data_IF_816928966546
#
_entry.id   IF_816928966546
#
_cell.length_a   1.000
_cell.length_b   1.000
_cell.length_c   1.000
_cell.angle_alpha   90.00
_cell.angle_beta   90.00
_cell.angle_gamma   90.00
#
_symmetry.space_group_name_H-M   'P 1'
#
loop_
_entity.id
_entity.type
_entity.pdbx_description
1 polymer ?
#
# COMPACT_ATOMS: atom_id res chain seq x y z
N UNK A 1 15.31 -10.94 -15.04
CA UNK A 1 13.69 -11.62 -15.42
C UNK A 1 13.38 -11.95 -16.43
N UNK A 2 13.13 -12.84 -16.67
CA UNK A 2 12.52 -13.75 -17.74
C UNK A 2 11.37 -13.56 -18.27
N UNK A 3 11.56 -13.68 -19.46
CA UNK A 3 9.83 -14.14 -20.12
C UNK A 3 8.72 -14.43 -19.25
N UNK A 4 7.59 -14.10 -19.63
CA UNK A 4 6.50 -15.12 -19.30
C UNK A 4 5.80 -15.85 -19.92
N UNK A 5 6.15 -15.85 -21.49
CA UNK A 5 5.54 -16.31 -22.34
C UNK A 5 6.75 -17.60 -23.21
N UNK A 6 8.09 -17.20 -22.96
CA UNK A 6 8.85 -18.26 -23.05
C UNK A 6 10.26 -18.62 -22.46
N UNK A 7 10.37 -18.11 -21.22
CA UNK A 7 10.88 -17.71 -20.48
C UNK A 7 12.55 -17.44 -20.75
N UNK A 8 12.85 -16.67 -21.99
CA UNK A 8 13.71 -16.37 -22.39
C UNK A 8 14.45 -14.66 -21.36
N UNK A 9 15.49 -14.46 -22.08
CA UNK A 9 15.90 -13.36 -21.39
C UNK A 9 15.28 -11.84 -21.48
N UNK A 10 15.15 -10.65 -20.74
CA UNK A 10 14.34 -10.00 -20.95
C UNK A 10 15.22 -8.91 -20.75
N UNK A 11 15.28 -7.42 -21.69
CA UNK A 11 15.80 -6.18 -21.36
C UNK A 11 14.50 -5.32 -21.07
N UNK A 12 15.07 -4.17 -20.70
CA UNK A 12 14.43 -2.62 -20.31
C UNK A 12 14.30 -2.20 -21.21
N UNK A 13 13.00 -1.53 -22.45
CA UNK A 13 13.37 -0.66 -23.28
C UNK A 13 12.61 0.70 -22.77
N UNK A 14 12.25 0.76 -21.78
CA UNK A 14 11.97 2.16 -21.30
C UNK A 14 11.20 1.97 -19.62
N UNK A 15 11.80 3.18 -18.84
CA UNK A 15 11.64 3.33 -17.47
C UNK A 15 11.14 4.38 -16.86
N UNK A 16 10.47 4.84 -15.91
CA UNK A 16 9.95 6.05 -15.65
C UNK A 16 9.62 5.53 -14.21
N UNK A 17 10.27 6.72 -13.50
CA UNK A 17 9.55 6.70 -12.13
C UNK A 17 8.33 7.36 -11.80
N UNK A 18 6.94 6.88 -11.28
CA UNK A 18 6.13 7.28 -10.70
C UNK A 18 6.23 7.62 -9.07
N UNK A 19 6.36 9.10 -9.49
CA UNK A 19 6.31 9.61 -8.32
C UNK A 19 5.06 9.45 -7.14
N UNK A 20 4.44 9.33 -7.39
CA UNK A 20 2.79 9.41 -6.69
C UNK A 20 2.84 7.97 -5.56
N UNK A 21 3.34 6.87 -6.22
CA UNK A 21 3.33 5.47 -6.03
C UNK A 21 4.73 5.55 -5.52
N UNK A 22 5.60 6.13 -5.74
CA UNK A 22 7.51 5.74 -5.18
C UNK A 22 7.28 4.54 -5.83
N UNK A 23 7.04 4.16 -7.06
CA UNK A 23 7.82 2.73 -8.12
C UNK A 23 8.01 3.39 -8.97
N UNK A 24 9.30 2.27 -9.62
CA UNK A 24 9.78 2.66 -11.13
C UNK A 24 9.02 1.85 -12.02
N UNK A 25 7.95 2.16 -13.14
CA UNK A 25 7.56 1.48 -14.47
C UNK A 25 8.61 1.14 -15.11
N UNK A 26 8.40 -0.25 -15.32
CA UNK A 26 9.79 -0.51 -16.64
C UNK A 26 8.96 -1.08 -17.89
N UNK A 27 9.27 -0.97 -18.73
CA UNK A 27 8.63 -1.58 -20.23
C UNK A 27 9.64 -2.55 -20.53
N UNK A 28 9.18 -4.13 -20.48
CA UNK A 28 10.28 -4.96 -20.82
C UNK A 28 10.52 -5.60 -22.32
N UNK A 29 10.87 -5.55 -23.07
CA UNK A 29 11.32 -6.79 -24.54
C UNK A 29 12.04 -7.57 -24.16
N UNK A 30 11.64 -8.76 -24.58
CA UNK A 30 12.06 -10.59 -24.50
C UNK A 30 12.90 -10.16 -25.85
N UNK A 31 14.02 -10.36 -25.85
CA UNK A 31 15.24 -10.80 -26.80
C UNK A 31 14.88 -11.89 -27.42
N UNK A 32 13.87 -13.09 -27.06
CA UNK A 32 14.22 -14.11 -27.69
C UNK A 32 12.89 -14.18 -28.48
N UNK A 33 11.40 -13.91 -28.27
CA UNK A 33 10.41 -14.00 -28.79
C UNK A 33 9.73 -12.26 -29.33
N UNK A 34 10.53 -11.42 -28.49
CA UNK A 34 10.09 -10.22 -28.95
C UNK A 34 8.47 -9.49 -28.00
N UNK A 35 8.19 -10.62 -27.48
CA UNK A 35 6.86 -9.97 -26.29
C UNK A 35 7.49 -8.48 -25.40
N UNK A 36 6.27 -8.44 -25.52
CA UNK A 36 6.30 -6.36 -24.34
C UNK A 36 5.15 -6.85 -23.57
N UNK A 37 6.08 -6.41 -22.18
CA UNK A 37 4.79 -6.53 -20.71
C UNK A 37 5.82 -5.89 -20.17
N UNK A 38 4.92 -5.25 -19.16
CA UNK A 38 5.12 -4.05 -18.12
C UNK A 38 5.46 -4.63 -16.64
N UNK A 39 6.71 -4.10 -15.94
CA UNK A 39 7.10 -4.41 -14.61
C UNK A 39 6.90 -3.23 -13.37
N UNK A 40 6.70 -3.49 -12.65
CA UNK A 40 6.92 -2.52 -11.45
C UNK A 40 7.63 -2.51 -10.37
N UNK A 41 9.07 -1.93 -9.79
CA UNK A 41 10.04 -2.06 -8.96
C UNK A 41 9.30 -0.71 -8.06
N UNK A 42 9.41 -1.41 -6.95
CA UNK A 42 8.29 -1.02 -5.73
C UNK A 42 9.36 -1.27 -4.51
N UNK A 43 9.31 -0.84 -3.54
CA UNK A 43 10.33 -0.99 -2.19
C UNK A 43 9.50 -1.97 -1.68
N UNK A 44 10.29 -3.18 -1.10
CA UNK A 44 9.70 -4.25 -0.13
C UNK A 44 9.26 -3.46 1.49
N UNK A 45 7.91 -3.38 1.64
CA UNK A 45 7.93 -2.56 2.55
C UNK A 45 7.77 -3.24 3.91
N UNK A 46 7.48 -4.87 3.52
CA UNK A 46 7.96 -5.72 4.68
C UNK A 46 9.12 -6.41 5.66
N UNK A 47 10.05 -5.93 4.88
CA UNK A 47 10.84 -5.63 4.88
C UNK A 47 11.88 -4.51 5.34
N UNK A 48 10.99 -3.53 5.22
CA UNK A 48 11.65 -1.23 5.44
C UNK A 48 10.62 -1.47 6.53
N UNK A 49 9.63 -1.85 6.93
CA UNK A 49 8.34 -0.85 7.71
C UNK A 49 7.80 -2.02 8.80
N UNK A 50 8.01 -1.33 10.00
CA UNK A 50 7.63 -2.69 11.24
C UNK A 50 6.38 -1.98 12.08
N UNK A 51 5.82 -3.09 12.45
CA UNK A 51 4.76 -2.69 13.33
C UNK A 51 4.74 -4.09 14.64
N UNK A 52 5.27 -3.01 15.76
CA UNK A 52 5.25 -3.58 17.11
C UNK A 52 3.49 -3.55 17.88
N UNK A 53 3.89 -4.86 18.09
CA UNK A 53 2.87 -5.50 19.36
C UNK A 53 3.28 -5.92 20.33
N UNK A 54 2.98 -5.74 21.49
CA UNK A 54 3.76 -7.05 22.76
C UNK A 54 4.94 -6.33 22.70
N UNK A 55 5.92 -4.96 22.13
CA UNK A 55 7.27 -4.98 22.23
C UNK A 55 7.81 -5.88 21.31
N UNK A 56 7.23 -6.86 20.41
CA UNK A 56 7.81 -7.70 19.44
C UNK A 56 7.75 -6.76 17.77
N UNK A 57 8.78 -6.28 16.93
CA UNK A 57 8.59 -5.94 15.60
C UNK A 57 8.32 -7.14 14.84
N UNK A 58 7.54 -6.88 14.08
CA UNK A 58 6.60 -7.41 13.17
C UNK A 58 6.90 -6.84 11.44
N UNK A 59 6.94 -7.52 10.76
CA UNK A 59 6.42 -7.02 9.35
C UNK A 59 5.29 -6.21 9.19
N UNK A 60 5.21 -5.19 8.30
CA UNK A 60 4.31 -4.56 8.06
C UNK A 60 3.59 -5.30 6.81
N UNK A 61 1.88 -5.55 6.84
CA UNK A 61 1.74 -6.10 5.68
C UNK A 61 0.65 -5.39 4.84
N UNK A 62 0.65 -5.02 3.87
CA UNK A 62 0.29 -4.20 3.33
C UNK A 62 -1.48 -4.71 2.81
N UNK A 63 -1.28 -5.78 2.60
CA UNK A 63 -2.87 -6.45 1.84
C UNK A 63 -3.69 -6.13 3.48
N UNK A 64 -3.22 -6.66 4.89
CA UNK A 64 -4.02 -6.41 5.62
C UNK A 64 -5.04 -5.20 6.02
N UNK A 65 -3.64 -4.12 6.06
CA UNK A 65 -4.60 -2.44 5.50
C UNK A 65 -5.57 -1.99 4.55
N UNK A 66 -4.63 -3.27 3.38
CA UNK A 66 -5.87 -2.88 2.15
C UNK A 66 -7.10 -3.50 2.29
N UNK A 67 -7.06 -5.04 2.88
CA UNK A 67 -8.39 -5.06 3.26
C UNK A 67 -9.23 -4.82 4.51
N UNK A 68 -8.85 -4.05 5.15
CA UNK A 68 -9.67 -2.89 6.74
C UNK A 68 -9.94 -2.14 5.79
N UNK A 69 -9.34 -1.54 5.00
CA UNK A 69 -9.87 -0.38 3.95
C UNK A 69 -10.57 -0.35 2.54
N UNK A 70 -10.83 -1.53 2.08
CA UNK A 70 -11.56 -2.54 1.24
C UNK A 70 -13.09 -2.48 1.67
N UNK A 71 -12.99 -3.30 2.88
CA UNK A 71 -14.49 -3.67 4.06
C UNK A 71 -14.94 -2.33 3.94
N UNK A 72 -14.03 -1.21 4.31
CA UNK A 72 -14.50 0.35 5.10
C UNK A 72 -15.49 0.79 4.09
N UNK A 73 -15.04 0.78 2.76
CA UNK A 73 -15.25 0.95 1.76
C UNK A 73 -16.27 0.26 0.39
N UNK A 74 -16.43 -0.81 1.24
CA UNK A 74 -17.34 -1.73 0.32
C UNK A 74 -18.89 -1.16 -0.20
N UNK A 75 -18.96 0.08 0.12
CA UNK A 75 -20.61 0.74 -0.42
C UNK A 75 -20.04 1.88 -1.33
N UNK A 76 -18.85 1.82 -1.98
CA UNK A 76 -18.21 2.79 -3.30
C UNK A 76 -18.39 1.66 -4.17
N UNK A 77 -18.45 2.59 -5.52
CA UNK A 77 -18.63 1.85 -6.85
C UNK A 77 -17.20 1.29 -7.36
N UNK A 78 -16.35 1.75 -6.99
CA UNK A 78 -15.03 1.18 -7.15
C UNK A 78 -14.35 1.11 -5.93
N UNK A 79 -14.96 0.74 -4.68
CA UNK A 79 -14.11 0.73 -3.79
C UNK A 79 -12.65 -0.54 -3.63
N UNK A 80 -12.61 -1.36 -4.98
CA UNK A 80 -10.97 -1.85 -4.88
C UNK A 80 -10.05 -0.80 -5.27
N UNK A 81 -10.26 0.36 -6.38
CA UNK A 81 -9.51 1.15 -6.66
C UNK A 81 -8.88 2.09 -5.65
N UNK A 82 -10.37 2.50 -5.04
CA UNK A 82 -10.01 3.67 -3.72
C UNK A 82 -9.58 3.02 -2.30
N UNK A 83 -9.62 1.81 -2.08
CA UNK A 83 -9.22 1.16 -0.67
C UNK A 83 -7.47 1.20 -1.68
N UNK A 84 -7.17 0.96 -2.79
CA UNK A 84 -5.78 0.95 -3.12
C UNK A 84 -5.16 2.47 -2.75
N UNK A 85 -5.73 3.33 -3.42
CA UNK A 85 -5.32 4.55 -3.49
C UNK A 85 -5.47 5.44 -1.89
N UNK A 86 -5.92 4.86 -1.08
CA UNK A 86 -6.30 5.33 0.10
C UNK A 86 -4.89 4.23 1.07
N UNK A 87 -4.90 2.83 1.06
CA UNK A 87 -3.72 2.44 1.24
C UNK A 87 -2.24 2.78 0.82
N UNK A 88 -2.13 3.67 -0.56
CA UNK A 88 -0.94 3.95 -0.67
C UNK A 88 -0.73 5.28 -0.42
N UNK A 89 -1.98 6.08 0.11
CA UNK A 89 -1.57 7.23 1.02
C UNK A 89 -1.57 6.96 2.32
N UNK A 90 -1.81 5.83 3.27
CA UNK A 90 -1.51 5.86 4.47
C UNK A 90 -0.24 5.26 4.76
N UNK A 91 0.13 4.79 3.93
CA UNK A 91 1.65 4.07 3.30
C UNK A 91 2.69 5.61 3.40
N UNK A 92 2.38 6.25 2.57
CA UNK A 92 3.25 7.65 2.21
C UNK A 92 3.27 8.47 3.53
N UNK A 93 2.19 8.54 4.15
CA UNK A 93 2.28 9.01 5.56
C UNK A 93 2.85 8.70 6.57
N UNK A 94 2.72 7.31 6.51
CA UNK A 94 3.87 6.62 7.63
C UNK A 94 4.82 7.27 7.24
N UNK A 95 5.74 6.87 5.80
CA UNK A 95 7.24 6.91 5.66
C UNK A 95 7.06 8.43 5.86
N UNK A 96 6.58 9.62 5.92
CA UNK A 96 6.86 11.08 6.11
C UNK A 96 7.39 11.12 7.63
N UNK A 97 6.75 10.37 8.68
CA UNK A 97 6.37 10.36 9.65
C UNK A 97 8.51 10.35 9.78
N UNK A 98 8.81 11.39 11.36
CA UNK A 98 10.14 11.33 11.34
C UNK A 98 10.25 10.35 12.02
N UNK A 99 11.81 9.82 12.24
CA UNK A 99 12.38 8.40 13.10
C UNK A 99 12.34 7.09 12.25
N UNK A 100 12.38 6.14 13.22
CA UNK A 100 13.16 4.80 12.33
C UNK A 100 11.43 4.77 11.88
N UNK A 101 11.19 3.73 10.63
CA UNK A 101 10.15 3.05 10.33
C UNK A 101 9.31 2.21 10.96
N UNK A 102 9.13 2.27 12.40
CA UNK A 102 8.67 1.69 13.49
C UNK A 102 7.42 1.87 14.13
N UNK A 103 6.26 1.42 14.12
CA UNK A 103 4.70 1.93 14.48
C UNK A 103 3.91 0.95 15.38
N UNK A 104 3.28 1.49 15.84
CA UNK A 104 2.04 0.92 16.74
C UNK A 104 0.79 0.75 15.96
N UNK A 105 0.40 -0.04 16.31
CA UNK A 105 -1.04 -0.56 15.22
C UNK A 105 -1.79 0.79 15.68
N UNK A 106 -2.00 1.80 17.00
CA UNK A 106 -2.40 2.48 17.48
C UNK A 106 -2.51 4.03 16.40
N UNK A 107 -1.16 4.06 15.98
CA UNK A 107 -0.48 4.87 15.14
C UNK A 107 -0.74 4.64 13.67
N UNK A 108 -1.10 4.08 13.14
CA UNK A 108 -1.23 3.01 12.11
C UNK A 108 -3.46 3.91 11.67
N UNK A 109 -3.65 2.91 12.56
CA UNK A 109 -5.14 3.37 12.60
C UNK A 109 -5.28 4.69 13.04
N UNK A 110 -4.90 5.60 13.47
CA UNK A 110 -5.05 6.93 13.60
C UNK A 110 -4.98 7.51 12.60
N UNK A 111 -3.58 7.10 11.65
CA UNK A 111 -3.31 7.64 10.49
C UNK A 111 -4.40 7.35 9.69
N UNK A 112 -4.89 6.43 9.32
CA UNK A 112 -5.77 5.61 8.14
C UNK A 112 -7.34 6.59 9.05
N UNK A 113 -7.57 6.42 9.99
CA UNK A 113 -8.81 7.33 10.36
C UNK A 113 -8.98 8.56 9.75
N UNK A 114 -7.64 9.09 9.82
CA UNK A 114 -7.96 10.62 9.87
C UNK A 114 -7.71 10.85 7.86
N UNK A 115 -7.37 10.27 7.61
CA UNK A 115 -7.30 9.62 5.88
C UNK A 115 -9.06 9.32 5.16
N UNK A 116 -9.56 8.46 5.80
CA UNK A 116 -10.74 8.45 5.91
C UNK A 116 -11.44 9.35 6.24
N UNK A 117 -11.56 10.06 7.03
CA UNK A 117 -12.49 11.11 7.54
C UNK A 117 -12.57 12.23 7.16
N UNK A 118 -11.44 12.32 5.73
CA UNK A 118 -11.60 13.30 4.90
C UNK A 118 -11.79 12.99 3.41
N UNK A 119 -12.10 11.55 3.04
CA UNK A 119 -12.02 10.89 2.12
C UNK A 119 -13.82 10.65 2.18
N UNK A 120 -14.02 9.60 3.33
CA UNK A 120 -15.41 9.06 3.18
C UNK A 120 -15.77 9.13 4.46
N UNK A 121 -17.27 9.96 5.08
CA UNK A 121 -17.50 9.92 6.06
C UNK A 121 -18.10 8.44 6.86
N UNK A 122 -18.41 7.57 5.51
CA UNK A 122 -19.23 6.32 6.14
C UNK A 122 -18.23 5.15 6.06
N UNK A 123 -16.98 5.69 5.00
CA UNK A 123 -16.32 4.90 5.78
C UNK A 123 -15.27 4.86 6.83
N UNK A 124 -15.40 5.65 7.54
CA UNK A 124 -14.62 6.42 7.93
C UNK A 124 -15.06 6.09 9.62
N UNK A 125 -16.72 6.34 9.34
CA UNK A 125 -17.53 5.35 10.63
C UNK A 125 -17.70 4.32 10.85
N UNK A 126 -17.29 3.38 9.76
CA UNK A 126 -17.24 1.71 9.60
C UNK A 126 -15.74 1.32 10.44
N UNK A 127 -14.77 2.45 9.55
CA UNK A 127 -13.49 1.63 10.41
C UNK A 127 -13.24 2.19 11.50
N UNK A 128 -13.87 3.56 12.34
CA UNK A 128 -13.92 3.24 13.37
C UNK A 128 -14.66 2.63 14.61
N UNK A 129 -16.00 1.71 13.85
CA UNK A 129 -16.33 0.67 14.35
C UNK A 129 -15.64 -0.51 14.84
N UNK A 130 -14.83 -1.32 13.97
CA UNK A 130 -13.93 -1.90 14.00
C UNK A 130 -12.63 -1.76 14.89
N UNK A 131 -12.47 -0.22 15.18
CA UNK A 131 -11.05 0.24 15.97
C UNK A 131 -11.44 0.80 17.21
N UNK A 132 -12.06 0.16 17.93
CA UNK A 132 -12.93 0.74 19.55
C UNK A 132 -11.65 1.82 20.40
N UNK A 133 -10.13 1.38 20.09
CA UNK A 133 -9.29 2.14 20.73
C UNK A 133 -9.34 3.36 20.46
N UNK A 134 -9.80 3.94 18.44
CA UNK A 134 -10.05 5.37 18.39
C UNK A 134 -11.45 5.87 18.96
N UNK A 135 -12.15 5.42 19.64
CA UNK A 135 -13.63 5.57 19.94
C UNK A 135 -13.09 6.86 21.48
N UNK A 136 -12.37 6.27 21.51
CA UNK A 136 -12.33 6.86 23.31
C UNK A 136 -11.41 8.22 23.13
N UNK A 137 -11.52 8.77 22.06
CA UNK A 137 -10.70 10.25 22.05
C UNK A 137 -11.63 11.36 21.22
N UNK A 138 -12.91 11.19 21.20
CA UNK A 138 -13.93 12.09 20.25
C UNK A 138 -13.48 13.03 21.72
#
# INVERSE_FOLDING_TARGET
>A
MVCLYCGGGTKVGNSRLQRRSNQVWRRRICKRCGAVFTTHEAIDLSSTLLVTSGGVPKPFVTDMLFTELLLAMSHRKNAYLDAREATNTVIKRLLELPGKPLYSPPQISLITSDILKKLDKRAHLRYIAEHPSLDIRG
#
